data_IF_712981278949
#
_entry.id   IF_712981278949
#
_cell.length_a   1.000
_cell.length_b   1.000
_cell.length_c   1.000
_cell.angle_alpha   90.00
_cell.angle_beta   90.00
_cell.angle_gamma   90.00
#
_symmetry.space_group_name_H-M   'P 1'
#
loop_
_entity.id
_entity.type
_entity.pdbx_description
1 polymer ?
#
# COMPACT_ATOMS: atom_id res chain seq x y z
N UNK A 1 13.25 17.37 2.19
CA UNK A 1 11.82 17.62 1.31
C UNK A 1 10.99 19.10 2.26
N UNK A 2 10.63 19.78 1.18
CA UNK A 2 10.19 21.10 1.60
C UNK A 2 8.94 21.10 2.14
N UNK A 3 8.68 21.93 2.72
CA UNK A 3 6.85 21.50 3.67
C UNK A 3 6.15 21.46 2.33
N UNK A 4 5.82 22.66 0.91
CA UNK A 4 5.07 22.22 0.28
C UNK A 4 5.01 21.09 -0.35
N UNK A 5 5.95 20.53 -0.78
CA UNK A 5 6.27 19.15 -0.93
C UNK A 5 4.96 18.18 -0.05
N UNK A 6 5.46 18.51 1.22
CA UNK A 6 4.59 17.48 2.08
C UNK A 6 3.14 17.56 1.94
N UNK A 7 2.68 19.22 1.69
CA UNK A 7 1.34 19.33 1.76
C UNK A 7 1.04 18.82 0.46
N UNK A 8 1.23 19.00 -0.62
CA UNK A 8 0.79 18.78 -2.32
C UNK A 8 0.93 17.11 -2.03
N UNK A 9 1.96 16.93 -1.39
CA UNK A 9 1.71 14.94 -1.23
C UNK A 9 0.93 14.25 -0.31
N UNK A 10 -0.19 15.10 0.89
CA UNK A 10 -0.86 15.15 1.35
C UNK A 10 -1.72 15.09 0.66
N UNK A 11 -2.54 16.00 0.19
CA UNK A 11 -3.81 16.29 -0.25
C UNK A 11 -3.66 15.24 -2.16
N UNK A 12 -2.76 15.01 -2.49
CA UNK A 12 -3.05 14.21 -3.58
C UNK A 12 -3.21 12.77 -2.80
N UNK A 13 -2.64 12.24 -2.13
CA UNK A 13 -3.13 11.02 -1.02
C UNK A 13 -4.60 10.76 -0.83
N UNK A 14 -4.73 12.30 -0.23
CA UNK A 14 -6.35 12.12 0.16
C UNK A 14 -7.26 12.21 -0.96
N UNK A 15 -7.03 12.79 -2.44
CA UNK A 15 -7.38 12.97 -2.94
C UNK A 15 -7.70 11.58 -4.07
N UNK A 16 -6.78 10.74 -3.45
CA UNK A 16 -6.89 9.07 -4.32
C UNK A 16 -7.20 8.40 -3.22
N UNK A 17 -7.46 8.73 -2.34
CA UNK A 17 -7.50 7.35 -1.19
C UNK A 17 -9.03 6.62 -1.28
N UNK A 18 -9.93 7.27 -2.36
CA UNK A 18 -11.19 6.58 -2.55
C UNK A 18 -11.18 5.92 -3.66
N UNK A 19 -9.87 5.90 -4.39
CA UNK A 19 -9.74 4.45 -5.37
C UNK A 19 -8.96 3.47 -4.81
N UNK A 20 -9.49 2.11 -4.65
CA UNK A 20 -9.04 1.12 -4.06
C UNK A 20 -7.49 0.52 -4.88
N UNK A 21 -7.60 0.74 -5.90
CA UNK A 21 -6.42 0.82 -6.79
C UNK A 21 -5.42 1.49 -6.55
N UNK A 22 -5.33 2.98 -6.36
CA UNK A 22 -4.40 3.65 -6.21
C UNK A 22 -4.27 3.22 -4.33
N UNK A 23 -5.04 3.10 -3.65
CA UNK A 23 -4.61 2.72 -2.19
C UNK A 23 -3.90 1.43 -2.44
N UNK A 24 -4.23 0.92 -3.23
CA UNK A 24 -3.23 -0.41 -3.19
C UNK A 24 -1.97 -0.11 -3.61
N UNK A 25 -1.98 0.57 -4.78
CA UNK A 25 -0.66 0.69 -5.32
C UNK A 25 0.11 1.67 -4.37
N UNK A 26 -0.23 2.76 -3.47
CA UNK A 26 0.41 3.69 -2.37
C UNK A 26 0.66 2.33 -1.29
N UNK A 27 0.42 1.40 -0.66
CA UNK A 27 0.81 0.44 -0.24
C UNK A 27 1.76 -0.78 -0.61
N UNK A 28 1.66 -0.83 -1.82
CA UNK A 28 3.14 -1.03 -2.45
C UNK A 28 4.47 -0.42 -2.56
N UNK A 29 3.73 0.82 -2.80
CA UNK A 29 5.05 1.66 -2.44
C UNK A 29 5.93 2.10 -1.48
N UNK A 30 5.25 2.04 0.00
CA UNK A 30 5.00 2.12 1.17
C UNK A 30 5.95 0.80 1.37
N UNK A 31 5.95 -0.26 1.44
CA UNK A 31 6.25 -1.56 1.21
C UNK A 31 7.43 -1.68 0.77
N UNK A 32 8.05 -1.32 -0.78
CA UNK A 32 8.82 -1.13 -1.35
C UNK A 32 10.04 0.06 -0.45
N UNK A 33 9.40 1.05 -0.13
CA UNK A 33 10.40 1.66 0.98
C UNK A 33 10.71 1.26 2.37
N UNK A 34 10.10 0.32 2.58
CA UNK A 34 10.94 -0.61 4.27
C UNK A 34 11.67 -1.34 3.72
N UNK A 35 11.57 -2.40 2.49
CA UNK A 35 12.59 -2.82 2.56
C UNK A 35 13.83 -2.55 2.00
N UNK A 36 14.02 -1.47 1.59
CA UNK A 36 14.79 -0.45 1.25
C UNK A 36 15.74 0.76 2.82
N UNK A 37 14.89 0.22 3.70
CA UNK A 37 15.18 1.22 4.67
C UNK A 37 16.19 -0.19 5.92
N UNK A 38 17.14 0.52 6.58
CA UNK A 38 18.19 -0.05 7.53
C UNK A 38 17.82 0.14 8.84
N UNK A 39 16.74 1.27 9.42
CA UNK A 39 16.91 1.68 10.60
C UNK A 39 15.28 1.17 11.04
N UNK A 40 15.00 0.45 12.01
CA UNK A 40 14.32 -0.60 12.31
C UNK A 40 12.71 0.79 12.56
N UNK A 41 12.64 1.40 12.79
CA UNK A 41 11.93 2.55 13.64
C UNK A 41 11.16 3.30 11.77
N UNK A 42 12.20 3.51 10.96
CA UNK A 42 11.66 3.77 9.71
C UNK A 42 11.16 2.23 8.81
N UNK A 43 11.13 1.25 9.19
CA UNK A 43 11.03 0.32 8.27
C UNK A 43 9.13 0.25 8.82
N UNK A 44 9.33 0.23 10.08
CA UNK A 44 8.27 0.07 11.03
C UNK A 44 6.89 1.28 10.69
N UNK A 45 7.35 2.52 10.88
CA UNK A 45 6.35 3.86 9.97
C UNK A 45 6.16 3.53 8.79
N UNK A 46 7.10 3.04 7.93
CA UNK A 46 6.78 2.12 6.25
C UNK A 46 5.36 1.45 6.19
N UNK A 47 5.73 -0.08 6.92
CA UNK A 47 5.13 -0.84 7.09
C UNK A 47 3.81 -0.97 7.29
N UNK A 48 3.92 0.12 8.57
CA UNK A 48 2.68 0.74 9.31
C UNK A 48 1.73 1.65 8.33
N UNK A 49 2.17 2.55 7.25
CA UNK A 49 1.92 3.27 6.34
C UNK A 49 0.91 2.07 5.27
N UNK A 50 1.93 1.32 4.84
CA UNK A 50 1.14 0.15 3.28
C UNK A 50 0.57 -0.70 4.24
N UNK A 51 0.02 -1.03 5.55
CA UNK A 51 -0.87 -1.64 6.12
C UNK A 51 -2.38 -0.45 6.05
N UNK A 52 -2.03 0.55 6.35
CA UNK A 52 -3.03 1.54 6.54
C UNK A 52 -3.75 2.05 5.21
N UNK A 53 -2.94 1.88 4.03
CA UNK A 53 -3.61 1.65 2.83
C UNK A 53 -3.67 0.51 1.92
N UNK A 54 -3.42 -0.67 2.25
CA UNK A 54 -4.16 -2.31 2.47
C UNK A 54 -5.44 -2.33 3.02
N UNK A 55 -5.55 -1.86 4.16
CA UNK A 55 -6.92 -1.88 4.83
C UNK A 55 -8.28 -0.83 3.63
N UNK A 56 -7.27 0.17 3.41
CA UNK A 56 -8.24 1.27 2.60
C UNK A 56 -8.67 0.54 1.15
N UNK A 57 -7.56 -0.18 0.91
CA UNK A 57 -7.90 -0.61 -0.48
C UNK A 57 -9.00 -1.80 -0.39
N UNK A 58 -9.53 -2.37 0.82
CA UNK A 58 -10.22 -3.27 0.90
C UNK A 58 -9.74 -4.22 1.73
N UNK A 59 -8.64 -4.55 1.49
CA UNK A 59 -7.67 -6.27 1.99
C UNK A 59 -7.88 -6.04 3.68
N UNK A 60 -7.93 -7.61 3.87
CA UNK A 60 -8.06 -8.05 5.29
C UNK A 60 -6.82 -7.93 5.42
N UNK A 61 -6.35 -6.97 6.74
CA UNK A 61 -4.91 -7.30 7.49
C UNK A 61 -5.22 -7.89 8.82
N UNK A 62 -4.26 -8.63 9.23
CA UNK A 62 -4.11 -9.55 10.68
C UNK A 62 -3.45 -8.16 11.79
N UNK A 63 -5.06 -8.30 12.58
CA UNK A 63 -5.00 -7.41 13.64
C UNK A 63 -3.52 -7.40 14.82
N UNK A 64 -2.72 -8.60 14.34
CA UNK A 64 -1.77 -8.23 15.16
C UNK A 64 -0.71 -8.30 14.86
N UNK A 65 -0.28 -7.48 13.48
CA UNK A 65 0.68 -6.97 12.74
C UNK A 65 1.27 -6.26 13.47
N UNK A 66 0.83 -5.30 14.54
CA UNK A 66 1.32 -4.15 15.06
C UNK A 66 2.59 -4.70 16.69
N UNK A 67 2.25 -6.09 16.88
CA UNK A 67 3.19 -6.64 17.62
C UNK A 67 4.25 -7.52 17.09
N UNK A 68 4.25 -7.66 15.59
CA UNK A 68 5.12 -8.28 14.83
C UNK A 68 6.55 -7.48 15.13
N UNK A 69 7.66 -8.35 14.39
CA UNK A 69 8.92 -7.67 14.64
C UNK A 69 8.88 -7.08 13.04
N UNK A 70 10.07 -6.20 12.80
CA UNK A 70 10.03 -5.46 11.62
C UNK A 70 9.57 -6.27 10.28
N UNK A 71 10.92 -7.71 10.39
CA UNK A 71 10.80 -8.99 9.53
C UNK A 71 9.15 -9.55 9.73
N UNK A 72 9.01 -10.02 10.41
CA UNK A 72 7.82 -10.24 10.45
C UNK A 72 6.52 -9.72 9.84
N UNK A 73 6.37 -8.51 9.57
CA UNK A 73 5.88 -7.49 9.65
C UNK A 73 6.01 -7.04 8.12
N UNK A 74 6.79 -7.22 7.36
CA UNK A 74 7.50 -6.88 5.87
C UNK A 74 6.68 -8.74 5.37
N UNK A 75 7.10 -9.80 5.61
CA UNK A 75 6.56 -11.12 5.39
C UNK A 75 5.09 -10.95 5.09
N UNK A 76 4.63 -10.47 6.65
CA UNK A 76 2.81 -10.14 6.39
C UNK A 76 2.17 -9.60 5.74
N UNK A 77 3.17 -8.10 5.23
CA UNK A 77 2.57 -7.40 4.22
C UNK A 77 2.72 -7.76 2.68
N UNK A 78 3.61 -8.70 2.58
CA UNK A 78 4.22 -9.45 1.12
C UNK A 78 3.29 -10.40 0.98
N UNK A 79 3.06 -11.05 1.70
CA UNK A 79 2.11 -12.16 1.57
C UNK A 79 0.51 -11.57 1.14
N UNK A 80 0.16 -10.58 1.48
CA UNK A 80 -1.19 -9.80 1.17
C UNK A 80 -0.74 -9.16 -0.07
N UNK A 81 0.08 -8.07 -0.51
CA UNK A 81 0.14 -7.58 -1.76
C UNK A 81 0.22 -8.81 -2.95
N UNK A 82 1.12 -9.79 -2.67
CA UNK A 82 1.67 -11.14 -3.55
C UNK A 82 0.20 -11.98 -3.82
N UNK A 83 0.00 -12.46 -2.41
CA UNK A 83 -1.61 -13.00 -2.92
C UNK A 83 -2.84 -12.58 -3.42
N UNK A 84 -2.55 -11.22 -3.28
CA UNK A 84 -4.12 -10.09 -4.01
C UNK A 84 -3.32 -9.59 -5.72
N UNK A 85 -2.20 -9.54 -5.96
CA UNK A 85 -1.21 -9.15 -7.52
C UNK A 85 -2.69 -9.50 -8.25
N UNK A 86 -2.77 -11.27 -7.97
CA UNK A 86 -4.05 -11.57 -8.94
C UNK A 86 -5.18 -10.82 -8.86
N UNK A 87 -6.06 -11.06 -8.51
CA UNK A 87 -7.10 -10.30 -8.31
C UNK A 87 -7.13 -8.91 -8.59
N UNK A 88 -6.31 -8.00 -8.69
CA UNK A 88 -6.00 -6.88 -9.56
C UNK A 88 -5.54 -6.88 -10.64
N UNK A 89 -4.58 -7.49 -11.07
CA UNK A 89 -4.59 -7.69 -12.78
C UNK A 89 -5.97 -8.11 -13.24
N UNK A 90 -6.74 -9.26 -12.40
CA UNK A 90 -7.91 -9.53 -13.23
C UNK A 90 -9.15 -8.25 -13.10
N UNK A 91 -9.05 -7.27 -12.10
CA UNK A 91 -9.65 -6.21 -11.87
C UNK A 91 -9.54 -5.08 -12.97
N UNK A 92 -8.36 -5.60 -13.02
CA UNK A 92 -7.63 -4.30 -14.39
C UNK A 92 -7.74 -4.78 -15.84
N UNK A 93 -7.88 -6.05 -16.09
CA UNK A 93 -8.86 -6.72 -17.43
C UNK A 93 -10.24 -6.10 -17.57
N UNK A 94 -11.01 -7.02 -15.71
CA UNK A 94 -12.39 -6.31 -15.98
C UNK A 94 -12.73 -5.02 -16.16
N UNK A 95 -11.70 -4.12 -16.07
CA UNK A 95 -11.92 -2.25 -16.33
C UNK A 95 -11.70 -2.41 -17.36
N UNK A 96 -10.64 -2.73 -17.79
CA UNK A 96 -10.13 -2.36 -19.48
C UNK A 96 -11.01 -2.96 -20.64
N UNK A 97 -12.13 -4.20 -20.22
CA UNK A 97 -12.64 -5.13 -21.26
C UNK A 97 -14.78 -4.10 -20.91
N UNK A 98 -14.32 -2.81 -20.08
CA UNK A 98 -15.49 -2.19 -19.80
C UNK A 98 -15.54 -0.81 -20.42
N UNK A 99 -13.93 -0.25 -20.88
CA UNK A 99 -13.94 0.77 -21.25
C UNK A 99 -12.58 0.31 -22.29
N UNK A 100 -13.33 -0.14 -23.66
CA UNK A 100 -12.18 -0.39 -24.50
C UNK A 100 -11.80 0.75 -25.39
N UNK A 101 -11.93 2.40 -25.06
CA UNK A 101 -11.90 3.12 -26.27
C UNK A 101 -10.75 4.18 -25.08
N UNK A 102 -9.68 3.40 -23.93
CA UNK A 102 -9.22 4.40 -23.05
C UNK A 102 -7.74 3.83 -23.74
#
# INVERSE_FOLDING_TARGET
MKLDDKIRNRRISYLLKREQSTAFELALLYYILATRRTSEDKITDACRKSVQWLQTAGFQVVDNIKYLTPAEKLESIEKIIVGNRAILLERQASVAARHPDL
#
